data_IF_005294938471
#
_entry.id   IF_005294938471
#
_cell.length_a   1.000
_cell.length_b   1.000
_cell.length_c   1.000
_cell.angle_alpha   90.00
_cell.angle_beta   90.00
_cell.angle_gamma   90.00
#
_symmetry.space_group_name_H-M   'P 1'
#
loop_
_entity.id
_entity.type
_entity.pdbx_description
1 polymer ?
#
# COMPACT_ATOMS: atom_id res chain seq x y z
N UNK A 1 -17.90 41.97 3.16
CA UNK A 1 -17.24 40.41 3.21
C UNK A 1 -16.54 40.04 1.89
N UNK A 2 -15.35 40.52 1.93
CA UNK A 2 -14.32 40.28 1.09
C UNK A 2 -13.48 38.83 1.05
N UNK A 3 -13.77 37.93 0.10
CA UNK A 3 -13.24 36.71 -0.42
C UNK A 3 -11.82 37.13 -0.60
N UNK A 4 -11.48 36.68 0.10
CA UNK A 4 -9.86 36.15 0.57
C UNK A 4 -9.81 35.45 -0.55
N UNK A 5 -9.50 35.66 -2.36
CA UNK A 5 -8.59 34.27 -3.07
C UNK A 5 -7.62 34.02 -3.11
N UNK A 6 -7.15 33.27 -2.28
CA UNK A 6 -6.22 32.50 -1.74
C UNK A 6 -5.75 32.06 -3.34
N UNK A 7 -4.38 32.42 -3.77
CA UNK A 7 -3.02 31.83 -4.16
C UNK A 7 -2.63 30.24 -3.98
N UNK A 8 -3.50 29.64 -4.41
CA UNK A 8 -3.24 27.89 -4.36
C UNK A 8 -1.55 27.57 -5.05
N UNK A 9 -0.72 28.71 -5.77
CA UNK A 9 0.27 28.19 -6.50
C UNK A 9 1.33 28.55 -5.42
N UNK A 10 1.31 28.85 -4.33
CA UNK A 10 3.05 28.80 -3.39
C UNK A 10 2.34 27.63 -2.21
N UNK A 11 1.58 26.95 -2.34
CA UNK A 11 1.27 25.84 -1.54
C UNK A 11 2.13 24.42 -1.91
N UNK A 12 2.75 24.05 -2.95
CA UNK A 12 3.07 22.71 -3.61
C UNK A 12 4.17 21.93 -2.81
N UNK A 13 3.65 21.06 -1.98
CA UNK A 13 4.75 20.14 -1.20
C UNK A 13 4.87 18.98 -1.93
N UNK A 14 6.26 17.99 -1.93
CA UNK A 14 6.65 16.91 -2.61
C UNK A 14 6.89 16.50 -1.51
N UNK A 15 6.00 14.96 -1.45
CA UNK A 15 6.01 13.99 -0.98
C UNK A 15 6.41 12.78 -1.31
N UNK A 16 7.76 12.04 -0.39
CA UNK A 16 8.49 11.21 -1.13
C UNK A 16 8.49 10.29 -0.08
N UNK A 17 7.73 8.52 -0.53
CA UNK A 17 8.14 7.32 0.03
C UNK A 17 9.22 6.47 -0.75
N UNK A 18 9.67 6.54 1.00
CA UNK A 18 10.53 5.60 1.06
C UNK A 18 11.21 4.44 0.24
N UNK A 19 9.62 3.56 0.79
CA UNK A 19 9.55 2.01 0.35
C UNK A 19 9.25 1.99 -1.10
N UNK A 20 8.13 3.01 -1.54
CA UNK A 20 8.04 2.52 -3.03
C UNK A 20 8.76 3.79 -4.13
N UNK A 21 9.18 4.50 -3.50
CA UNK A 21 10.23 5.72 -4.30
C UNK A 21 8.88 6.49 -5.17
N UNK A 22 7.47 6.70 -4.80
CA UNK A 22 6.86 7.36 -5.23
C UNK A 22 6.97 8.79 -4.75
N UNK A 23 6.88 9.60 -5.49
CA UNK A 23 6.53 11.08 -5.48
C UNK A 23 5.24 11.70 -5.81
N UNK A 24 4.76 12.11 -4.19
CA UNK A 24 3.17 12.81 -4.70
C UNK A 24 2.98 13.92 -4.39
N UNK A 25 3.14 15.37 -5.29
CA UNK A 25 2.88 17.05 -5.24
C UNK A 25 1.41 17.03 -4.54
N UNK A 26 1.55 17.98 -3.35
CA UNK A 26 0.60 18.32 -2.82
C UNK A 26 0.47 19.21 -2.48
N UNK A 27 -1.17 20.18 -2.23
CA UNK A 27 -0.83 21.41 -1.46
C UNK A 27 -1.26 21.09 0.21
N UNK A 28 0.00 22.04 0.62
CA UNK A 28 0.03 21.15 2.29
C UNK A 28 -0.19 22.68 3.40
N UNK A 29 -0.83 22.67 3.95
CA UNK A 29 -1.02 23.91 5.31
C UNK A 29 0.17 24.72 5.66
N UNK A 30 0.87 23.91 5.83
CA UNK A 30 2.39 23.99 6.04
C UNK A 30 3.86 23.86 5.43
N UNK A 31 4.52 24.88 5.30
CA UNK A 31 5.45 25.44 4.64
C UNK A 31 7.03 25.59 4.95
N UNK A 32 6.85 24.50 6.05
CA UNK A 32 8.25 24.77 6.72
C UNK A 32 9.12 24.08 5.97
N UNK A 33 8.73 22.72 4.92
CA UNK A 33 9.54 21.91 4.40
C UNK A 33 8.91 21.68 2.87
N UNK A 34 9.85 21.93 2.01
CA UNK A 34 9.79 21.48 0.64
C UNK A 34 9.52 19.91 0.08
N UNK A 35 10.40 19.39 0.77
CA UNK A 35 10.11 17.52 0.78
C UNK A 35 10.30 17.39 2.12
N UNK A 36 8.98 16.09 1.86
CA UNK A 36 8.50 15.51 3.10
C UNK A 36 8.81 13.66 2.79
N UNK A 37 9.85 13.61 3.76
CA UNK A 37 9.79 12.01 3.73
C UNK A 37 8.53 10.89 4.15
N UNK A 38 7.81 10.27 3.59
CA UNK A 38 6.52 9.02 3.93
C UNK A 38 7.32 7.75 4.01
N UNK A 39 7.06 6.85 5.05
CA UNK A 39 7.31 6.11 5.40
C UNK A 39 6.45 5.28 4.26
N UNK A 40 5.37 5.01 4.57
CA UNK A 40 3.94 4.64 3.80
C UNK A 40 3.32 5.53 2.91
N UNK A 41 2.97 4.69 1.60
CA UNK A 41 2.65 5.35 0.57
C UNK A 41 1.31 4.71 0.05
N UNK A 42 0.14 5.18 -0.30
CA UNK A 42 -0.80 4.32 -1.03
C UNK A 42 -0.46 2.99 -1.71
N UNK A 43 0.85 2.79 -2.49
CA UNK A 43 1.04 2.17 -3.25
C UNK A 43 1.80 0.89 -2.65
N UNK A 44 1.92 1.11 -1.50
CA UNK A 44 3.01 0.41 -0.25
C UNK A 44 1.59 -0.26 1.15
N UNK A 45 0.47 0.53 1.27
CA UNK A 45 -0.18 0.23 2.04
C UNK A 45 -0.60 -1.58 1.99
N UNK A 46 -0.52 -2.08 2.59
CA UNK A 46 -1.14 -3.83 2.73
C UNK A 46 -2.44 -3.80 1.98
N UNK A 47 -3.63 -2.68 2.82
CA UNK A 47 -4.79 -2.45 2.14
C UNK A 47 -5.40 -2.24 0.53
N UNK A 48 -4.56 -1.13 0.22
CA UNK A 48 -4.32 -0.81 -0.92
C UNK A 48 -3.36 -1.92 -2.10
N UNK A 49 -2.69 -2.38 -1.53
CA UNK A 49 -2.20 -3.58 -2.73
C UNK A 49 -3.56 -5.19 -2.87
N UNK A 50 -4.47 -4.69 -2.88
CA UNK A 50 -5.82 -5.91 -2.46
C UNK A 50 -5.03 -7.46 -2.15
N UNK A 51 -3.79 -7.33 -1.74
CA UNK A 51 -3.46 -8.63 -0.28
C UNK A 51 -5.01 -8.56 0.48
N UNK A 52 -6.00 -9.11 0.01
CA UNK A 52 -7.03 -9.44 0.91
C UNK A 52 -6.35 -10.97 2.03
N UNK A 53 -6.97 -10.96 3.15
CA UNK A 53 -6.33 -11.93 3.65
C UNK A 53 -6.65 -13.19 3.34
N UNK A 54 -5.99 -13.54 2.33
CA UNK A 54 -7.04 -14.79 1.62
C UNK A 54 -5.52 -15.94 1.53
N UNK A 55 -4.66 -15.70 2.17
CA UNK A 55 -3.48 -17.27 2.11
C UNK A 55 -3.19 -17.49 3.67
N UNK A 56 -4.38 -17.26 4.20
CA UNK A 56 -3.74 -17.91 5.80
C UNK A 56 -4.96 -19.44 6.09
N UNK A 57 -6.19 -19.53 5.57
CA UNK A 57 -7.53 -20.49 5.80
C UNK A 57 -7.08 -22.19 5.22
N UNK A 58 -5.56 -22.61 4.69
CA UNK A 58 -5.37 -23.36 3.82
C UNK A 58 -5.13 -24.36 4.89
N UNK A 59 -5.48 -24.77 6.31
CA UNK A 59 -4.90 -25.13 7.35
C UNK A 59 -5.61 -27.18 6.80
N UNK A 60 -7.27 -27.04 6.51
CA UNK A 60 -7.42 -28.33 6.44
C UNK A 60 -6.93 -28.76 4.94
N UNK A 61 -7.33 -27.95 4.06
CA UNK A 61 -7.05 -27.78 2.69
C UNK A 61 -5.69 -28.69 2.39
N UNK A 62 -4.68 -27.81 2.71
CA UNK A 62 -3.31 -28.57 2.83
C UNK A 62 -2.85 -29.84 3.31
N UNK A 63 -3.62 -30.23 4.54
CA UNK A 63 -4.01 -31.13 5.05
C UNK A 63 -4.42 -32.66 4.09
N UNK A 64 -5.17 -32.01 3.29
CA UNK A 64 -5.62 -32.87 2.46
C UNK A 64 -5.13 -33.30 1.21
N UNK A 65 -4.93 -32.16 0.50
CA UNK A 65 -3.62 -32.48 -0.86
C UNK A 65 -2.50 -33.18 0.04
N UNK A 66 -2.18 -33.44 1.26
CA UNK A 66 -0.81 -34.03 1.45
C UNK A 66 -1.44 -35.31 1.62
N UNK A 67 -2.48 -36.11 1.95
CA UNK A 67 -3.57 -37.01 2.15
C UNK A 67 -3.51 -37.45 0.39
N UNK A 68 -4.03 -36.42 -0.35
CA UNK A 68 -3.96 -37.11 -1.88
C UNK A 68 -2.81 -36.96 -2.66
N UNK A 69 -1.87 -37.04 -2.35
CA UNK A 69 -0.55 -36.90 -3.22
C UNK A 69 -0.08 -38.11 -2.70
N UNK A 70 -0.59 -38.30 -1.60
CA UNK A 70 0.64 -39.86 -1.05
C UNK A 70 -0.30 -40.72 -1.45
N UNK A 71 -2.06 -40.99 -1.18
CA UNK A 71 -2.44 -41.23 -1.76
C UNK A 71 -2.09 -41.88 -3.40
N UNK A 72 -1.92 -41.33 -4.62
CA UNK A 72 -1.99 -41.72 -5.59
C UNK A 72 -0.59 -42.30 -5.82
N UNK A 73 0.38 -41.62 -4.96
CA UNK A 73 1.95 -42.81 -5.28
C UNK A 73 1.64 -44.13 -4.49
N UNK A 74 1.13 -44.67 -4.38
CA UNK A 74 0.29 -45.88 -3.67
C UNK A 74 -0.10 -46.72 -4.51
N UNK A 75 -0.79 -46.26 -5.53
CA UNK A 75 -1.41 -46.81 -6.49
C UNK A 75 -0.52 -46.99 -7.98
N UNK A 76 0.42 -47.20 -7.69
CA UNK A 76 1.59 -47.51 -8.87
C UNK A 76 2.03 -49.38 -8.37
#
# INVERSE_FOLDING_TARGET
MSAQKQDLSKKLVTYSCNSCGSTYKLLSGDLSQKTVPLDICAACHPFYQGKLASESTLGLAEKLKDKFTSGRKNIK
#
